data_IF_885003010882
#
_entry.id   IF_885003010882
#
_cell.length_a   1.000
_cell.length_b   1.000
_cell.length_c   1.000
_cell.angle_alpha   90.00
_cell.angle_beta   90.00
_cell.angle_gamma   90.00
#
_symmetry.space_group_name_H-M   'P 1'
#
loop_
_entity.id
_entity.type
_entity.pdbx_description
1 polymer ?
#
# COMPACT_ATOMS: atom_id res chain seq x y z
N UNK A 1 -37.02 -1.05 3.64
CA UNK A 1 -37.72 0.40 4.40
C UNK A 1 -36.28 1.44 3.96
N UNK A 2 -36.39 2.51 3.85
CA UNK A 2 -35.44 3.64 3.72
C UNK A 2 -34.27 3.85 4.34
N UNK A 3 -34.39 3.60 5.55
CA UNK A 3 -33.45 2.97 6.36
C UNK A 3 -32.14 2.09 6.49
N UNK A 4 -32.75 0.78 5.98
CA UNK A 4 -31.96 -0.10 5.40
C UNK A 4 -31.15 0.25 4.57
N UNK A 5 -31.68 0.67 3.71
CA UNK A 5 -31.01 1.43 2.46
C UNK A 5 -29.79 2.33 2.42
N UNK A 6 -30.07 3.27 3.06
CA UNK A 6 -29.00 4.24 3.63
C UNK A 6 -27.79 3.34 4.51
N UNK A 7 -28.32 2.49 5.27
CA UNK A 7 -27.02 1.81 6.29
C UNK A 7 -26.10 1.14 5.34
N UNK A 8 -26.96 0.21 4.45
CA UNK A 8 -26.47 -0.53 3.07
C UNK A 8 -25.03 0.36 2.68
N UNK A 9 -25.84 1.53 1.91
CA UNK A 9 -25.13 2.48 1.39
C UNK A 9 -23.96 3.13 2.03
N UNK A 10 -24.39 3.63 3.42
CA UNK A 10 -23.37 4.11 4.46
C UNK A 10 -22.47 2.52 4.64
N UNK A 11 -22.28 1.82 4.79
CA UNK A 11 -21.29 0.71 5.13
C UNK A 11 -20.57 0.40 3.59
N UNK A 12 -21.20 0.84 2.36
CA UNK A 12 -20.57 0.93 1.11
C UNK A 12 -19.46 1.66 0.61
N UNK A 13 -20.00 3.12 1.57
CA UNK A 13 -19.03 3.71 0.97
C UNK A 13 -17.52 3.89 1.94
N UNK A 14 -18.18 3.21 3.42
CA UNK A 14 -17.18 3.30 4.40
C UNK A 14 -16.25 2.24 3.96
N UNK A 15 -16.72 1.13 3.58
CA UNK A 15 -15.76 0.30 2.72
C UNK A 15 -14.97 0.18 1.77
N UNK A 16 -15.73 1.21 0.71
CA UNK A 16 -14.32 1.64 -0.34
C UNK A 16 -13.15 2.68 0.36
N UNK A 17 -13.74 3.57 1.38
CA UNK A 17 -12.92 4.69 1.52
C UNK A 17 -11.73 3.74 2.86
N UNK A 18 -12.23 2.80 3.51
CA UNK A 18 -11.27 2.04 4.44
C UNK A 18 -10.55 1.32 3.40
N UNK A 19 -10.40 0.22 2.18
CA UNK A 19 -9.82 -0.14 1.26
C UNK A 19 -8.59 0.69 0.50
N UNK A 20 -9.32 2.22 0.42
CA UNK A 20 -8.34 3.21 0.07
C UNK A 20 -7.41 3.65 0.94
N UNK A 21 -7.69 3.79 1.88
CA UNK A 21 -6.78 4.37 2.98
C UNK A 21 -5.67 3.25 3.59
N UNK A 22 -6.08 1.91 3.73
CA UNK A 22 -5.30 0.63 3.41
C UNK A 22 -4.47 0.87 2.36
N UNK A 23 -4.89 0.73 1.09
CA UNK A 23 -3.94 0.31 0.03
C UNK A 23 -3.21 1.23 0.04
N UNK A 24 -3.09 3.01 0.56
CA UNK A 24 -1.98 3.70 0.54
C UNK A 24 -1.65 3.45 1.59
N UNK A 25 -1.64 2.82 2.84
CA UNK A 25 -0.66 2.35 4.04
C UNK A 25 0.07 1.48 3.90
N UNK A 26 -0.11 0.75 2.87
CA UNK A 26 0.48 -0.96 2.63
C UNK A 26 1.44 0.08 1.08
N UNK A 27 0.97 0.56 0.32
CA UNK A 27 2.30 1.02 -0.96
C UNK A 27 3.22 2.42 -0.10
N UNK A 28 3.25 2.97 1.06
CA UNK A 28 3.95 3.86 2.37
C UNK A 28 5.05 3.07 2.99
N UNK A 29 4.66 1.71 3.00
CA UNK A 29 5.60 0.88 3.94
C UNK A 29 6.18 -0.04 2.49
N UNK A 30 6.73 0.37 1.92
CA UNK A 30 7.22 -0.55 0.16
C UNK A 30 8.96 0.35 0.42
N UNK A 31 9.74 -0.70 0.83
CA UNK A 31 11.33 -0.79 1.10
C UNK A 31 11.96 -1.29 0.05
N UNK A 32 13.15 0.25 -0.55
CA UNK A 32 13.77 -0.44 -1.56
C UNK A 32 14.91 0.11 -0.79
N UNK A 33 16.12 -1.41 -0.75
CA UNK A 33 16.85 -1.70 -0.17
C UNK A 33 18.53 -1.38 -1.06
N UNK A 34 19.28 -0.36 -0.81
CA UNK A 34 20.62 -0.30 -1.40
C UNK A 34 21.65 -0.95 -0.83
N UNK A 35 22.37 -1.93 -1.18
CA UNK A 35 23.20 -2.13 -0.43
C UNK A 35 24.77 -1.40 -0.92
N UNK A 36 25.36 -0.90 -0.55
CA UNK A 36 26.70 -0.32 -0.62
C UNK A 36 28.45 -1.31 -0.76
N UNK A 37 28.57 -0.23 -1.57
CA UNK A 37 29.98 -1.06 -1.54
C UNK A 37 31.00 -0.83 -0.24
N UNK A 38 31.69 -2.18 -0.43
CA UNK A 38 32.81 -1.84 0.90
C UNK A 38 33.45 -1.15 1.37
N UNK A 39 34.17 -0.07 0.49
CA UNK A 39 34.53 1.08 0.11
C UNK A 39 34.58 1.75 0.05
N UNK A 40 32.84 1.90 0.30
CA UNK A 40 31.99 3.41 1.18
C UNK A 40 32.70 4.12 2.54
N UNK A 41 33.03 4.75 3.09
CA UNK A 41 32.78 5.69 4.35
C UNK A 41 31.76 6.04 4.49
N UNK A 42 31.90 6.17 6.00
CA UNK A 42 30.34 7.09 7.04
C UNK A 42 30.14 8.65 6.02
N UNK A 43 31.29 8.96 5.67
CA UNK A 43 31.08 10.47 5.24
C UNK A 43 30.71 10.87 4.00
N UNK A 44 31.07 9.45 2.62
CA UNK A 44 30.36 8.82 1.76
C UNK A 44 29.24 8.84 1.43
N UNK A 45 28.53 8.17 2.66
CA UNK A 45 27.10 7.38 3.12
C UNK A 45 26.16 8.66 2.81
N UNK A 46 26.47 9.56 4.15
CA UNK A 46 26.22 10.70 4.49
C UNK A 46 25.84 11.81 3.64
N UNK A 47 27.00 12.09 2.76
CA UNK A 47 26.51 12.71 1.47
C UNK A 47 25.56 12.26 0.12
N UNK A 48 25.87 10.78 0.24
CA UNK A 48 25.14 10.13 -0.75
C UNK A 48 23.26 10.27 0.01
N UNK A 49 22.84 9.89 1.04
CA UNK A 49 21.45 10.09 1.51
C UNK A 49 21.04 11.62 1.48
N UNK A 50 22.00 12.70 1.64
CA UNK A 50 21.68 14.08 1.66
C UNK A 50 21.26 14.03 -0.12
N UNK A 51 22.11 13.32 -1.44
CA UNK A 51 21.92 13.64 -2.21
C UNK A 51 20.43 12.75 -3.02
N UNK A 52 20.16 11.75 -2.13
CA UNK A 52 19.07 10.84 -2.09
C UNK A 52 18.48 11.60 -1.82
N UNK A 53 17.76 12.44 -0.40
CA UNK A 53 16.83 13.02 0.30
C UNK A 53 16.19 14.07 -0.83
N UNK A 54 16.71 14.52 -1.76
CA UNK A 54 16.91 16.10 -2.83
C UNK A 54 15.17 14.85 -4.10
N UNK A 55 15.48 13.65 -3.92
CA UNK A 55 14.18 13.39 -4.82
C UNK A 55 12.95 12.98 -4.81
N UNK A 56 12.57 13.29 -5.43
CA UNK A 56 10.63 13.69 -5.30
C UNK A 56 10.19 12.13 -4.61
N UNK A 57 10.66 11.13 -5.46
CA UNK A 57 10.15 9.64 -4.85
C UNK A 57 10.71 9.36 -3.43
N UNK A 58 11.36 9.80 -2.98
CA UNK A 58 11.75 9.23 -1.09
C UNK A 58 10.94 10.03 -0.30
N UNK A 59 9.95 8.95 0.38
CA UNK A 59 9.35 9.30 1.52
C UNK A 59 10.49 9.58 3.27
N UNK A 60 10.85 8.56 3.07
CA UNK A 60 12.05 8.47 4.40
C UNK A 60 13.49 7.33 3.49
N UNK A 61 14.31 8.15 4.52
CA UNK A 61 15.40 7.09 4.04
C UNK A 61 16.14 6.83 5.34
N UNK A 62 16.96 5.46 5.63
CA UNK A 62 17.50 5.22 6.75
C UNK A 62 18.88 4.49 6.09
N UNK A 63 19.99 5.02 6.51
CA UNK A 63 21.19 4.94 6.74
C UNK A 63 21.59 3.54 7.97
N UNK A 64 21.93 2.39 7.63
CA UNK A 64 22.35 1.32 8.20
C UNK A 64 24.04 0.78 8.05
N UNK A 65 24.46 1.30 9.16
CA UNK A 65 26.03 1.02 8.77
C UNK A 65 26.32 -0.79 9.43
N UNK A 66 27.38 -1.02 8.58
CA UNK A 66 28.30 -2.54 8.98
C UNK A 66 27.68 -2.91 10.46
N UNK A 67 27.81 -2.34 11.27
CA UNK A 67 27.89 -2.93 12.53
C UNK A 67 26.74 -2.85 12.93
N UNK A 68 25.34 -2.09 12.47
CA UNK A 68 24.48 -1.69 13.00
C UNK A 68 23.74 -3.03 11.93
N UNK A 69 24.08 -3.27 10.98
CA UNK A 69 23.55 -4.36 10.07
C UNK A 69 24.12 -5.92 10.94
N UNK A 70 25.47 -5.87 11.48
CA UNK A 70 25.60 -7.15 12.30
C UNK A 70 24.78 -7.25 13.60
N UNK A 71 25.03 -6.28 13.97
CA UNK A 71 23.86 -6.22 15.60
C UNK A 71 22.40 -7.11 15.41
N UNK A 72 21.99 -6.51 14.01
CA UNK A 72 20.49 -6.86 13.43
C UNK A 72 21.02 -8.58 13.08
N UNK A 73 21.81 -9.12 12.35
CA UNK A 73 22.26 -10.15 11.73
C UNK A 73 22.32 -11.04 13.17
N UNK A 74 22.53 -11.04 14.11
CA UNK A 74 22.86 -11.60 15.42
C UNK A 74 21.91 -11.47 16.00
N UNK A 75 21.09 -10.62 16.14
CA UNK A 75 19.61 -11.11 17.05
C UNK A 75 18.61 -11.73 16.54
N UNK A 76 18.77 -11.69 14.70
CA UNK A 76 17.86 -12.88 14.12
C UNK A 76 18.67 -14.14 13.73
N UNK A 77 19.89 -14.11 13.71
CA UNK A 77 20.11 -15.60 13.58
C UNK A 77 20.44 -15.97 15.09
N UNK A 78 20.48 -15.70 16.30
CA UNK A 78 21.16 -16.13 17.50
C UNK A 78 22.62 -16.15 17.60
N UNK A 79 23.33 -16.35 16.82
CA UNK A 79 24.56 -16.77 16.69
C UNK A 79 25.49 -15.32 15.91
N UNK A 80 26.64 -15.19 16.52
CA UNK A 80 27.74 -14.46 15.58
C UNK A 80 28.10 -14.34 14.50
N UNK A 81 28.15 -14.17 12.97
CA UNK A 81 28.41 -14.44 12.06
C UNK A 81 29.76 -14.59 11.82
N UNK A 82 30.61 -13.70 12.65
CA UNK A 82 31.94 -13.20 12.87
C UNK A 82 32.86 -14.85 13.02
N UNK A 83 31.70 -15.78 13.53
CA UNK A 83 32.61 -17.14 14.43
C UNK A 83 32.60 -18.03 13.35
N UNK A 84 32.18 -17.55 12.04
CA UNK A 84 32.58 -18.62 10.54
C UNK A 84 32.98 -17.89 9.73
N UNK A 85 33.09 -16.51 9.67
CA UNK A 85 33.65 -15.44 8.78
C UNK A 85 34.66 -15.03 9.60
N UNK A 86 35.90 -14.71 9.33
CA UNK A 86 36.71 -13.89 10.18
C UNK A 86 36.14 -11.98 10.00
N UNK A 87 35.65 -12.12 9.04
CA UNK A 87 35.53 -10.78 9.39
C UNK A 87 33.83 -10.20 9.16
N UNK A 88 33.20 -9.55 9.21
CA UNK A 88 31.87 -8.87 9.14
C UNK A 88 31.50 -8.99 7.94
N UNK A 89 30.48 -10.21 7.74
CA UNK A 89 29.86 -10.68 6.06
C UNK A 89 29.01 -9.64 5.73
N UNK A 90 28.20 -8.54 6.83
CA UNK A 90 27.42 -7.59 6.52
C UNK A 90 27.51 -5.82 5.52
N UNK A 91 27.59 -5.63 4.50
CA UNK A 91 27.95 -4.61 4.16
C UNK A 91 27.34 -3.16 4.89
N UNK A 92 27.23 -2.21 4.78
CA UNK A 92 26.09 -0.73 4.65
C UNK A 92 25.15 -1.15 3.71
N UNK A 93 23.92 -0.61 4.40
CA UNK A 93 22.98 -0.35 3.24
C UNK A 93 22.21 1.12 3.36
N UNK A 94 21.48 1.65 2.50
CA UNK A 94 20.38 2.55 3.06
C UNK A 94 19.17 2.29 2.84
N UNK A 95 18.07 2.30 3.09
CA UNK A 95 16.35 1.82 3.14
C UNK A 95 15.95 2.89 2.81
N UNK A 96 15.19 3.10 1.90
CA UNK A 96 14.46 3.81 1.08
C UNK A 96 12.55 3.79 1.08
N UNK A 97 12.37 4.16 1.74
CA UNK A 97 11.31 4.19 1.68
C UNK A 97 10.35 5.25 0.84
N UNK A 98 9.44 4.52 0.09
CA UNK A 98 9.03 5.56 -1.58
C UNK A 98 7.52 5.97 -0.99
N UNK A 99 7.18 7.18 -1.84
CA UNK A 99 5.84 8.03 -1.35
C UNK A 99 4.67 7.00 -2.50
N UNK A 100 3.75 6.89 -1.52
CA UNK A 100 3.07 5.97 -2.41
C UNK A 100 2.60 6.42 -3.89
N UNK A 101 2.78 7.68 -4.58
CA UNK A 101 2.48 7.92 -5.77
C UNK A 101 3.73 7.22 -6.52
N UNK A 102 4.45 6.25 -5.88
CA UNK A 102 5.66 6.19 -6.32
C UNK A 102 5.82 4.23 -6.16
N UNK A 103 4.81 4.18 -5.56
CA UNK A 103 5.10 2.78 -5.21
C UNK A 103 4.16 1.65 -5.80
N UNK A 104 4.73 1.58 -7.06
CA UNK A 104 4.06 0.60 -8.09
C UNK A 104 5.47 0.11 -9.02
N UNK A 105 4.70 -0.89 -9.68
CA UNK A 105 5.96 -2.12 -10.68
C UNK A 105 6.99 -0.91 -11.75
N UNK A 106 6.26 -0.22 -12.22
CA UNK A 106 7.31 0.76 -13.33
C UNK A 106 7.66 1.47 -12.87
N UNK A 107 7.57 2.18 -11.61
CA UNK A 107 7.81 3.63 -10.93
C UNK A 107 9.39 2.57 -10.52
N UNK A 108 8.87 1.10 -9.76
CA UNK A 108 10.02 1.06 -9.19
C UNK A 108 11.21 0.23 -10.05
N UNK A 109 10.86 -0.03 -11.07
CA UNK A 109 11.68 -0.39 -12.28
C UNK A 109 12.79 0.80 -12.59
N UNK A 110 12.15 1.61 -12.65
CA UNK A 110 12.83 2.79 -13.06
C UNK A 110 13.70 3.31 -11.67
N UNK A 111 13.20 3.82 -10.70
CA UNK A 111 13.56 4.09 -9.31
C UNK A 111 14.91 3.02 -9.19
N UNK A 112 14.79 1.55 -9.32
CA UNK A 112 15.81 0.68 -8.94
C UNK A 112 17.00 1.10 -9.92
N UNK A 113 16.98 1.08 -11.35
CA UNK A 113 17.88 1.62 -12.46
C UNK A 113 18.29 2.80 -12.40
N UNK A 114 17.33 3.84 -11.53
CA UNK A 114 18.29 5.40 -11.46
C UNK A 114 19.08 5.09 -9.97
N UNK A 115 18.84 4.12 -9.24
CA UNK A 115 19.61 4.29 -7.85
C UNK A 115 20.90 3.26 -7.93
N UNK A 116 20.51 2.32 -8.92
CA UNK A 116 21.81 1.53 -9.24
C UNK A 116 23.64 1.87 -10.07
N UNK A 117 22.88 3.14 -10.48
CA UNK A 117 23.67 3.86 -11.60
C UNK A 117 24.41 4.93 -10.75
N UNK A 118 24.09 4.55 -9.30
CA UNK A 118 25.10 5.48 -8.63
C UNK A 118 26.16 4.98 -8.13
N UNK A 119 27.22 5.83 -8.40
CA UNK A 119 28.90 5.35 -7.77
C UNK A 119 28.51 4.52 -6.17
N UNK A 120 28.96 3.69 -6.18
CA UNK A 120 29.74 2.41 -4.96
C UNK A 120 28.21 1.92 -4.34
N UNK A 121 27.18 2.13 -5.09
CA UNK A 121 25.95 0.95 -5.12
C UNK A 121 26.84 -0.17 -5.85
N UNK A 122 26.43 -1.16 -4.69
CA UNK A 122 26.34 -2.46 -5.32
C UNK A 122 25.71 -3.38 -5.67
N UNK A 123 24.03 -3.41 -4.82
CA UNK A 123 23.25 -3.62 -5.35
C UNK A 123 21.89 -3.34 -4.77
N UNK A 124 20.60 -3.08 -5.59
CA UNK A 124 19.25 -2.96 -5.13
C UNK A 124 18.30 -3.64 -5.35
N UNK A 125 17.78 -3.58 -4.10
CA UNK A 125 16.88 -4.95 -3.83
C UNK A 125 15.75 -4.08 -3.46
N UNK A 126 14.62 -4.92 -3.89
CA UNK A 126 13.06 -4.48 -3.47
C UNK A 126 12.19 -6.12 -4.10
N UNK A 127 10.92 -6.12 -2.97
CA UNK A 127 10.31 -7.36 -3.01
C UNK A 127 9.18 -6.81 -4.14
N UNK A 128 9.95 -7.25 -5.33
CA UNK A 128 8.66 -6.78 -6.66
C UNK A 128 7.65 -8.06 -6.46
N UNK A 129 7.39 -9.10 -6.05
CA UNK A 129 6.59 -9.97 -6.27
C UNK A 129 5.72 -9.55 -4.89
N UNK A 130 5.74 -8.87 -4.27
CA UNK A 130 5.14 -8.17 -2.90
C UNK A 130 4.61 -7.03 -3.66
N UNK A 131 5.43 -6.28 -4.47
CA UNK A 131 4.61 -5.08 -5.24
C UNK A 131 3.40 -5.32 -6.00
N UNK A 132 4.28 -6.34 -6.89
CA UNK A 132 2.93 -6.90 -8.27
C UNK A 132 1.94 -7.02 -7.43
N UNK A 133 2.55 -8.28 -6.39
CA UNK A 133 1.05 -8.65 -5.64
C UNK A 133 -0.04 -7.70 -5.00
N UNK A 134 0.62 -6.63 -4.20
CA UNK A 134 -0.32 -5.47 -3.26
C UNK A 134 -1.09 -4.90 -4.78
N UNK A 135 -0.16 -4.61 -6.19
CA UNK A 135 -1.40 -4.05 -7.12
C UNK A 135 -2.02 -4.21 -7.47
N UNK A 136 -2.20 -6.07 -7.97
CA UNK A 136 -2.91 -6.90 -8.47
C UNK A 136 -4.09 -7.08 -7.55
N UNK A 137 -3.60 -6.88 -6.03
CA UNK A 137 -4.92 -7.69 -5.00
C UNK A 137 -5.64 -6.63 -4.74
N UNK A 138 -5.20 -4.87 -5.07
CA UNK A 138 -5.63 -4.01 -4.84
C UNK A 138 -6.64 -3.53 -6.58
N UNK A 139 -6.41 -3.90 -7.40
CA UNK A 139 -6.95 -3.86 -8.48
C UNK A 139 -8.09 -4.66 -8.54
N UNK A 140 -8.19 -6.31 -7.86
CA UNK A 140 -9.07 -7.10 -7.43
C UNK A 140 -9.63 -6.58 -6.63
N UNK A 141 -9.89 -6.29 -5.54
CA UNK A 141 -10.60 -5.30 -4.60
C UNK A 141 -11.39 -4.27 -5.09
N UNK A 142 -10.79 -3.61 -5.44
CA UNK A 142 -11.67 -2.37 -5.93
C UNK A 142 -12.51 -2.71 -7.38
N UNK A 143 -12.55 -4.07 -8.23
CA UNK A 143 -13.23 -4.38 -9.10
C UNK A 143 -14.70 -4.94 -8.25
N UNK A 144 -14.23 -5.90 -7.06
CA UNK A 144 -15.21 -6.45 -6.61
C UNK A 144 -15.80 -5.67 -5.61
N UNK A 145 -15.52 -4.25 -5.38
CA UNK A 145 -16.05 -3.14 -4.32
C UNK A 145 -17.04 -2.40 -5.70
N UNK A 146 -16.79 -2.62 -6.62
CA UNK A 146 -17.61 -1.68 -7.21
C UNK A 146 -18.58 -3.01 -7.95
N UNK A 147 -18.31 -3.94 -7.94
CA UNK A 147 -19.24 -4.26 -8.33
C UNK A 147 -20.44 -5.01 -7.55
N UNK A 148 -19.88 -5.23 -5.94
CA UNK A 148 -20.88 -5.20 -4.90
C UNK A 148 -21.52 -3.87 -4.66
N UNK A 149 -21.17 -2.39 -5.21
CA UNK A 149 -21.85 -1.07 -5.15
C UNK A 149 -22.68 -0.89 -6.15
N UNK A 150 -22.38 -1.57 -7.58
CA UNK A 150 -23.48 -1.69 -8.12
C UNK A 150 -24.95 -2.76 -7.91
N UNK A 151 -23.93 -3.48 -7.42
CA UNK A 151 -25.90 -4.44 -7.34
C UNK A 151 -25.92 -3.78 -6.22
N UNK A 152 -26.03 -3.41 -5.29
CA UNK A 152 -26.46 -2.47 -3.69
C UNK A 152 -27.61 -1.37 -4.26
N UNK A 153 -26.92 -0.93 -5.37
CA UNK A 153 -27.69 0.16 -5.70
C UNK A 153 -29.06 -0.04 -6.81
N UNK A 154 -28.52 -1.10 -7.17
CA UNK A 154 -30.03 -1.47 -7.97
C UNK A 154 -30.73 -2.40 -7.40
N UNK A 155 -30.46 -3.04 -6.28
CA UNK A 155 -31.67 -3.73 -5.15
C UNK A 155 -32.17 -2.70 -4.37
N UNK A 156 -31.30 -1.69 -4.15
CA UNK A 156 -31.69 -0.48 -3.23
C UNK A 156 -32.97 -0.09 -4.45
N UNK A 157 -32.68 0.27 -5.26
CA UNK A 157 -33.85 1.44 -6.24
C UNK A 157 -34.88 0.12 -6.53
N UNK A 158 -34.90 -1.22 -6.76
CA UNK A 158 -35.52 -1.96 -6.70
C UNK A 158 -36.67 -2.09 -5.62
N UNK A 159 -36.32 -1.59 -4.12
CA UNK A 159 -37.12 -1.87 -3.01
C UNK A 159 -37.89 -0.52 -2.77
N UNK A 160 -36.94 0.66 -3.55
CA UNK A 160 -38.04 2.03 -3.56
C UNK A 160 -39.27 1.67 -4.17
N UNK A 161 -38.77 1.54 -5.46
CA UNK A 161 -40.02 1.47 -6.08
C UNK A 161 -41.13 0.22 -6.05
N UNK A 162 -40.81 -0.77 -5.29
CA UNK A 162 -41.59 -1.78 -4.56
C UNK A 162 -42.66 -0.98 -3.19
N UNK A 163 -41.91 -0.43 -2.66
CA UNK A 163 -42.60 0.43 -1.62
C UNK A 163 -43.33 1.77 -1.90
N UNK A 164 -42.68 2.74 -2.79
CA UNK A 164 -43.91 3.09 -3.83
C UNK A 164 -44.95 2.62 -4.03
N UNK A 165 -45.00 1.68 -4.76
CA UNK A 165 -45.65 1.13 -5.82
C UNK A 165 -47.14 0.76 -4.28
N UNK A 166 -46.54 -0.06 -3.39
CA UNK A 166 -47.26 -0.24 -2.61
C UNK A 166 -47.95 0.72 -1.59
N UNK A 167 -47.41 1.68 -0.89
CA UNK A 167 -47.66 3.16 -0.59
C UNK A 167 -48.79 3.50 -1.59
N UNK A 168 -48.90 3.73 -2.73
CA UNK A 168 -50.08 3.96 -3.70
C UNK A 168 -50.98 3.15 -3.51
N UNK A 169 -50.72 1.80 -3.62
CA UNK A 169 -52.33 0.85 -3.12
C UNK A 169 -52.56 1.01 -1.87
N UNK A 170 -51.56 1.20 -0.93
CA UNK A 170 -52.23 1.54 0.69
C UNK A 170 -53.42 3.07 0.15
N UNK A 171 -53.42 3.85 -0.25
CA UNK A 171 -53.92 5.17 -0.04
C UNK A 171 -55.42 5.02 -1.24
N UNK A 172 -54.85 4.11 -2.36
CA UNK A 172 -55.78 4.28 -2.89
C UNK A 172 -56.80 3.34 -2.50
N UNK A 173 -56.78 1.99 -1.66
CA UNK A 173 -57.80 1.72 -0.82
C UNK A 173 -58.24 2.35 0.48
N UNK A 174 -57.46 3.39 0.71
CA UNK A 174 -57.77 4.27 1.68
C UNK A 174 -59.41 5.57 1.49
N UNK A 175 -58.60 6.03 0.02
CA UNK A 175 -59.45 7.05 -0.63
C UNK A 175 -61.03 6.08 -1.13
N UNK A 176 -60.90 4.92 -1.49
CA UNK A 176 -61.78 4.20 -2.19
C UNK A 176 -63.27 3.88 -0.76
N UNK A 177 -62.50 3.72 0.62
CA UNK A 177 -63.09 3.75 1.59
C UNK A 177 -63.40 4.77 2.47
N UNK A 178 -63.35 6.07 1.74
CA UNK A 178 -63.62 7.23 2.32
C UNK A 178 -64.64 7.64 1.43
N UNK A 179 -65.08 7.40 0.10
CA UNK A 179 -65.92 7.55 -0.40
C UNK A 179 -67.11 6.75 -0.41
N UNK A 180 -67.67 5.84 0.38
CA UNK A 180 -68.31 5.04 0.65
C UNK A 180 -68.76 5.89 2.38
#
# INVERSE_FOLDING_TARGET
>A
STAMVLILLGLVVFSVFTARNLSEYVRQNIVVTMVLQDDMTSGEAQQFCARLRTRPYIHKLTYVSKEEALREGIRTLGTDPREFADTNPFLSSVEVTLKSDYANSDSLVYISRELKNYPKVSEVKYEKDLVDSVNANIAKISVVLLSIALLLTIVSFSLINNTVRLSIYARRFSIHTMKL
#
